data_IF_547417718718
#
_entry.id   IF_547417718718
#
_cell.length_a   1.000
_cell.length_b   1.000
_cell.length_c   1.000
_cell.angle_alpha   90.00
_cell.angle_beta   90.00
_cell.angle_gamma   90.00
#
_symmetry.space_group_name_H-M   'P 1'
#
loop_
_entity.id
_entity.type
_entity.pdbx_description
1 polymer ?
#
# COMPACT_ATOMS: atom_id res chain seq x y z
N UNK A 1 18.38 -16.31 -2.60
CA UNK A 1 18.89 -16.64 -1.19
C UNK A 1 19.21 -15.08 -0.59
N UNK A 2 19.01 -14.23 -0.21
CA UNK A 2 18.88 -12.79 0.82
C UNK A 2 20.16 -12.60 0.97
N UNK A 3 20.75 -11.31 1.20
CA UNK A 3 21.98 -10.82 1.59
C UNK A 3 22.15 -11.29 3.06
N UNK A 4 23.53 -11.28 3.20
CA UNK A 4 23.67 -11.69 4.75
C UNK A 4 23.08 -10.59 5.48
N UNK A 5 23.54 -9.47 5.12
CA UNK A 5 22.49 -8.07 5.69
C UNK A 5 20.92 -8.07 5.75
N UNK A 6 20.50 -8.04 4.43
CA UNK A 6 19.33 -8.60 4.60
C UNK A 6 18.69 -9.48 5.93
N UNK A 7 19.14 -10.85 5.67
CA UNK A 7 19.25 -11.99 7.04
C UNK A 7 19.42 -11.17 8.46
N UNK A 8 20.18 -10.45 8.67
CA UNK A 8 20.13 -9.92 10.18
C UNK A 8 19.35 -8.31 9.90
N UNK A 9 18.73 -8.04 9.54
CA UNK A 9 17.83 -6.86 9.32
C UNK A 9 16.17 -7.46 9.56
N UNK A 10 16.29 -8.67 9.16
CA UNK A 10 14.82 -9.22 9.23
C UNK A 10 14.49 -9.90 10.58
N UNK A 11 15.94 -9.84 11.45
CA UNK A 11 15.79 -10.20 12.61
C UNK A 11 15.64 -9.20 13.56
N UNK A 12 16.56 -8.29 13.68
CA UNK A 12 16.41 -6.87 13.90
C UNK A 12 15.60 -5.91 13.75
N UNK A 13 14.36 -6.00 12.99
CA UNK A 13 13.72 -4.95 13.14
C UNK A 13 12.26 -5.86 13.53
N UNK A 14 12.07 -7.36 13.98
CA UNK A 14 11.39 -8.03 15.15
C UNK A 14 11.84 -7.58 16.29
N UNK A 15 12.82 -7.04 16.18
CA UNK A 15 13.73 -6.93 18.06
C UNK A 15 12.22 -6.01 19.03
N UNK A 16 12.99 -6.48 19.85
CA UNK A 16 12.42 -5.90 21.21
C UNK A 16 12.90 -4.55 21.80
N UNK A 17 13.91 -4.27 21.39
CA UNK A 17 14.82 -3.51 21.56
C UNK A 17 14.49 -2.07 20.65
N UNK A 18 14.29 -1.09 21.03
CA UNK A 18 13.45 0.16 19.88
C UNK A 18 14.39 0.60 19.12
N UNK A 19 15.69 0.71 19.94
CA UNK A 19 17.07 1.62 18.79
C UNK A 19 17.40 0.43 17.69
N UNK A 20 17.62 -0.98 18.52
CA UNK A 20 17.76 -1.60 17.09
C UNK A 20 16.76 -1.89 16.15
N UNK A 21 15.25 -2.15 16.24
CA UNK A 21 14.41 -2.19 15.62
C UNK A 21 14.40 -0.87 14.06
N UNK A 22 14.18 0.28 15.31
CA UNK A 22 14.23 1.66 14.45
C UNK A 22 15.08 1.83 13.29
N UNK A 23 16.80 1.51 13.56
CA UNK A 23 18.23 1.46 13.23
C UNK A 23 17.68 0.14 12.32
N UNK A 24 17.18 -0.44 11.75
CA UNK A 24 16.96 -1.62 11.18
C UNK A 24 16.13 -1.42 10.14
N UNK A 25 14.98 -0.83 10.65
CA UNK A 25 14.10 -0.24 9.67
C UNK A 25 14.54 1.24 8.78
N UNK A 26 15.16 1.88 9.37
CA UNK A 26 16.12 2.90 8.93
C UNK A 26 16.56 2.47 7.75
N UNK A 27 17.41 1.22 7.85
CA UNK A 27 18.12 0.82 6.86
C UNK A 27 17.32 -0.16 5.87
N UNK A 28 16.46 -0.67 6.15
CA UNK A 28 15.53 -1.05 5.39
C UNK A 28 15.11 -0.66 4.53
N UNK A 29 15.16 0.50 4.84
CA UNK A 29 14.00 1.94 4.18
C UNK A 29 14.54 2.41 3.24
N UNK A 30 15.81 2.57 3.21
CA UNK A 30 17.40 2.83 2.16
C UNK A 30 17.72 1.49 1.38
N UNK A 31 17.47 0.61 1.47
CA UNK A 31 17.98 -0.61 0.82
C UNK A 31 16.58 -0.84 0.03
N UNK A 32 15.13 -0.89 0.31
CA UNK A 32 14.00 -0.84 -0.39
C UNK A 32 13.84 0.62 -1.32
N UNK A 33 14.40 1.88 -1.28
CA UNK A 33 14.97 2.77 -2.46
C UNK A 33 15.78 2.39 -3.51
N UNK A 34 16.90 1.69 -2.72
CA UNK A 34 18.53 1.09 -3.33
C UNK A 34 18.01 -0.69 -4.39
N UNK A 35 16.27 -0.82 -4.28
CA UNK A 35 15.99 -2.24 -5.06
C UNK A 35 16.44 -3.16 -4.39
N UNK A 36 17.45 -2.66 -3.35
CA UNK A 36 18.18 -3.82 -2.61
C UNK A 36 17.17 -4.85 -1.55
N UNK A 37 15.86 -4.58 -1.10
CA UNK A 37 15.11 -5.56 -0.48
C UNK A 37 14.23 -6.52 -1.53
N UNK A 38 14.36 -7.70 -1.14
CA UNK A 38 13.34 -8.68 -1.74
C UNK A 38 12.26 -9.42 -0.66
N UNK A 39 11.67 -10.98 -1.08
CA UNK A 39 10.26 -11.20 -0.89
C UNK A 39 10.96 -11.66 0.96
N UNK A 40 12.04 -11.75 0.93
CA UNK A 40 12.34 -12.51 2.19
C UNK A 40 12.04 -11.53 3.22
N UNK A 41 11.93 -10.59 3.13
CA UNK A 41 11.28 -9.41 4.52
C UNK A 41 9.99 -9.05 4.24
N UNK A 42 9.35 -9.82 3.78
CA UNK A 42 7.80 -9.90 4.18
C UNK A 42 7.20 -9.98 5.26
N UNK A 43 7.91 -11.24 5.44
CA UNK A 43 7.43 -11.63 7.69
C UNK A 43 7.84 -10.71 8.02
N UNK A 44 8.80 -10.10 8.37
CA UNK A 44 9.21 -9.48 9.23
C UNK A 44 8.67 -8.37 9.29
N UNK A 45 8.60 -7.49 8.07
CA UNK A 45 7.56 -6.49 7.97
C UNK A 45 5.92 -6.78 8.35
N UNK A 46 5.54 -7.48 8.35
CA UNK A 46 4.03 -8.38 8.17
C UNK A 46 3.71 -8.42 9.85
N UNK A 47 4.89 -8.97 10.59
CA UNK A 47 4.54 -8.46 12.12
C UNK A 47 4.92 -7.35 12.97
N UNK A 48 5.75 -6.08 12.26
CA UNK A 48 5.39 -4.99 12.37
C UNK A 48 4.11 -4.41 11.95
N UNK A 49 3.64 -4.29 11.13
CA UNK A 49 2.24 -3.55 10.18
C UNK A 49 1.08 -4.54 11.06
N UNK A 50 1.50 -5.14 12.70
CA UNK A 50 0.32 -5.44 13.74
C UNK A 50 0.78 -4.57 14.53
N UNK A 51 2.18 -3.71 14.84
CA UNK A 51 2.59 -3.76 16.16
C UNK A 51 1.70 -2.52 16.39
N UNK A 52 1.47 -2.19 18.02
CA UNK A 52 0.39 -1.08 18.79
C UNK A 52 1.31 0.07 18.08
N UNK A 53 2.55 0.44 17.98
CA UNK A 53 3.66 1.21 17.97
C UNK A 53 3.41 2.15 16.49
N UNK A 54 2.76 3.53 16.43
CA UNK A 54 2.29 3.61 14.79
C UNK A 54 3.58 3.90 13.88
N UNK A 55 4.99 4.40 14.46
CA UNK A 55 5.75 4.43 13.78
C UNK A 55 6.76 3.07 13.50
N UNK A 56 6.29 1.99 13.89
CA UNK A 56 6.89 0.80 13.15
C UNK A 56 5.73 0.58 11.95
N UNK A 57 4.30 0.79 12.03
CA UNK A 57 3.18 0.66 11.40
C UNK A 57 3.62 1.17 10.32
N UNK A 58 3.99 2.57 9.91
CA UNK A 58 4.36 3.87 9.02
C UNK A 58 5.73 3.46 8.58
N UNK A 59 6.47 2.69 9.17
CA UNK A 59 7.84 2.47 8.55
C UNK A 59 7.46 1.25 7.80
N UNK A 60 6.87 0.29 8.52
CA UNK A 60 6.82 -1.30 7.52
C UNK A 60 5.72 -1.38 6.38
N UNK A 61 4.73 -0.07 6.18
CA UNK A 61 4.19 0.22 5.44
C UNK A 61 4.82 0.91 3.97
N UNK A 62 5.63 1.81 4.55
CA UNK A 62 5.95 2.49 3.45
C UNK A 62 7.15 1.15 2.64
N UNK A 63 8.08 0.62 3.29
CA UNK A 63 9.02 -0.26 2.88
C UNK A 63 7.71 -1.20 1.95
N UNK A 64 7.02 -1.69 2.49
CA UNK A 64 6.12 -2.39 1.79
C UNK A 64 5.48 -1.97 0.24
N UNK A 65 4.94 -0.65 0.66
CA UNK A 65 5.03 -0.12 -0.92
C UNK A 65 6.10 -0.24 -1.74
N UNK A 66 7.16 0.47 -1.61
CA UNK A 66 8.46 0.66 -2.34
C UNK A 66 8.67 -0.75 -3.10
N UNK A 67 8.58 -1.96 -1.98
CA UNK A 67 9.20 -3.55 -2.32
C UNK A 67 7.81 -3.53 -3.88
N UNK A 68 6.58 -3.12 -3.49
CA UNK A 68 5.38 -3.58 -4.52
C UNK A 68 5.74 -2.25 -5.88
N UNK A 69 6.25 -0.94 -5.60
CA UNK A 69 7.03 -0.19 -6.41
C UNK A 69 7.81 -0.99 -7.43
N UNK A 70 8.44 -1.38 -7.06
CA UNK A 70 9.84 -2.34 -7.05
C UNK A 70 10.01 -3.67 -7.84
N UNK A 71 8.34 -3.73 -7.99
CA UNK A 71 8.19 -5.38 -8.75
C UNK A 71 8.68 -6.19 -7.96
N UNK A 72 8.89 -6.19 -7.09
CA UNK A 72 9.17 -7.74 -6.37
C UNK A 72 7.96 -8.25 -6.26
N UNK A 73 8.67 -9.70 -6.79
CA UNK A 73 7.28 -11.07 -6.95
C UNK A 73 7.93 -11.49 -6.00
N UNK A 74 6.54 -12.21 -5.17
CA UNK A 74 5.87 -12.39 -3.89
C UNK A 74 5.25 -12.97 -3.84
N UNK A 75 4.54 -13.81 -2.44
CA UNK A 75 3.38 -14.02 -2.30
C UNK A 75 2.81 -12.93 -0.97
N UNK A 76 1.96 -11.77 -1.48
CA UNK A 76 1.67 -10.97 -0.94
C UNK A 76 0.76 -10.56 -0.15
N UNK A 77 0.45 -10.40 1.47
CA UNK A 77 -0.12 -10.58 2.40
C UNK A 77 -1.60 -10.05 1.94
N UNK A 78 -2.56 -10.09 1.01
CA UNK A 78 -3.69 -9.28 0.80
C UNK A 78 -4.52 -8.88 2.05
N UNK A 79 -4.90 -10.07 2.75
CA UNK A 79 -5.76 -9.95 4.06
C UNK A 79 -5.14 -8.65 4.74
N UNK A 80 -3.92 -8.33 5.04
CA UNK A 80 -3.26 -7.62 5.68
C UNK A 80 -3.36 -6.54 5.13
N UNK A 81 -2.88 -6.35 3.59
CA UNK A 81 -2.89 -5.16 3.04
C UNK A 81 -4.24 -4.27 3.09
N UNK A 82 -5.76 -5.49 3.14
CA UNK A 82 -6.79 -4.75 3.00
C UNK A 82 -7.27 -4.35 4.31
N UNK A 83 -6.88 -5.03 5.35
CA UNK A 83 -6.93 -4.63 6.81
C UNK A 83 -6.16 -3.12 6.91
N UNK A 84 -5.65 -2.84 6.62
CA UNK A 84 -4.38 -1.22 6.83
C UNK A 84 -5.27 -0.48 6.11
N UNK A 85 -6.00 -0.93 4.86
CA UNK A 85 -7.09 0.30 4.93
C UNK A 85 -7.89 1.17 5.85
N UNK A 86 -8.17 0.37 6.81
CA UNK A 86 -8.79 0.44 7.95
C UNK A 86 -8.01 1.24 9.22
N UNK A 87 -6.84 1.44 8.60
CA UNK A 87 -6.09 1.71 10.03
C UNK A 87 -6.23 2.95 10.63
N UNK A 88 -5.93 3.35 11.67
CA UNK A 88 -5.93 5.02 12.70
C UNK A 88 -5.54 5.82 11.93
N UNK A 89 -4.19 5.55 11.80
CA UNK A 89 -3.23 6.48 11.04
C UNK A 89 -3.44 6.74 9.61
N UNK A 90 -3.15 7.92 9.06
CA UNK A 90 -3.90 8.07 7.54
C UNK A 90 -2.57 8.13 6.72
N UNK A 91 -1.44 7.94 7.19
CA UNK A 91 -0.31 7.67 6.32
C UNK A 91 0.20 5.90 6.08
N UNK A 92 -0.12 5.09 7.67
CA UNK A 92 -0.03 3.67 7.02
C UNK A 92 -1.05 3.42 5.73
N UNK A 93 -3.22 3.91 6.34
CA UNK A 93 -3.78 3.59 5.18
C UNK A 93 -3.47 4.10 3.54
N UNK A 94 -2.89 5.28 3.46
CA UNK A 94 -1.99 5.71 2.28
C UNK A 94 -1.06 4.43 1.56
N UNK A 95 0.04 4.31 2.41
CA UNK A 95 0.45 3.14 2.33
C UNK A 95 -0.20 1.57 1.03
N UNK A 96 -1.05 1.46 2.30
CA UNK A 96 -1.84 0.04 1.83
C UNK A 96 -2.15 0.35 0.48
N UNK A 97 -3.14 1.59 0.60
CA UNK A 97 -3.37 2.04 -0.95
C UNK A 97 -2.77 2.08 -1.98
N UNK A 98 -1.46 2.88 -1.80
CA UNK A 98 -0.46 2.69 -2.41
C UNK A 98 -0.08 1.21 -3.29
N UNK A 99 0.56 0.55 -1.50
CA UNK A 99 1.00 -1.19 -2.28
C UNK A 99 -0.62 -1.66 -3.27
N UNK A 100 -1.62 -1.59 -2.78
CA UNK A 100 -2.05 -2.49 -3.54
C UNK A 100 -2.60 -1.91 -5.21
N UNK A 101 -2.33 -0.70 -5.20
CA UNK A 101 -2.31 0.03 -6.92
C UNK A 101 -0.89 -0.40 -7.45
N UNK A 102 -0.14 -0.14 -7.01
CA UNK A 102 1.40 -1.22 -7.65
C UNK A 102 0.99 -2.48 -7.80
N UNK A 103 0.59 -3.07 -6.83
CA UNK A 103 0.09 -4.76 -6.90
C UNK A 103 -0.11 -5.00 -8.55
N UNK A 104 -1.27 -4.08 -8.32
CA UNK A 104 -2.53 -3.89 -9.06
C UNK A 104 -1.75 -3.97 -11.07
N UNK A 105 -0.52 -3.02 -10.90
CA UNK A 105 0.07 -2.84 -11.94
C UNK A 105 1.21 -4.01 -12.31
N UNK A 106 1.28 -4.35 -11.02
CA UNK A 106 1.99 -6.12 -11.50
C UNK A 106 0.92 -7.23 -11.79
N UNK A 107 -0.27 -7.01 -12.11
CA UNK A 107 -1.43 -7.71 -12.45
C UNK A 107 -1.35 -8.71 -11.34
N UNK A 108 -0.81 -8.65 -10.17
CA UNK A 108 -1.16 -9.01 -9.04
C UNK A 108 -2.36 -8.92 -8.07
N UNK A 109 -3.57 -9.17 -7.52
CA UNK A 109 -4.13 -8.22 -7.38
C UNK A 109 -5.58 -9.44 -6.69
N UNK A 110 -6.25 -9.57 -5.63
CA UNK A 110 -7.95 -9.83 -5.32
C UNK A 110 -8.85 -8.99 -5.42
N UNK A 111 -10.33 -9.77 -6.11
CA UNK A 111 -11.64 -8.75 -5.93
C UNK A 111 -11.84 -8.09 -4.90
N UNK A 112 -11.51 -8.83 -3.75
CA UNK A 112 -11.55 -7.86 -2.33
C UNK A 112 -11.11 -6.89 -2.05
N UNK A 113 -9.92 -6.20 -2.60
CA UNK A 113 -9.50 -5.41 -2.49
C UNK A 113 -10.33 -3.98 -3.15
N UNK A 114 -11.18 -4.27 -4.30
CA UNK A 114 -11.97 -3.33 -4.85
C UNK A 114 -12.73 -2.69 -3.73
N UNK A 115 -13.51 -3.35 -2.90
CA UNK A 115 -14.07 -2.92 -1.72
C UNK A 115 -13.29 -2.37 -0.54
N UNK A 116 -12.19 -2.61 0.03
CA UNK A 116 -11.46 -1.99 0.50
C UNK A 116 -10.85 -0.84 0.00
N UNK A 117 -10.49 -0.45 -1.07
CA UNK A 117 -10.13 0.83 -1.65
C UNK A 117 -11.37 1.52 -1.88
N UNK A 118 -12.39 1.06 -2.47
CA UNK A 118 -13.50 1.63 -2.86
C UNK A 118 -14.05 2.33 -1.24
N UNK A 119 -13.98 1.69 -0.26
CA UNK A 119 -14.46 2.88 1.05
C UNK A 119 -13.03 3.49 1.84
N UNK A 120 -11.97 3.68 1.12
CA UNK A 120 -10.98 4.97 1.20
C UNK A 120 -11.01 5.69 0.37
N UNK A 121 -12.30 5.85 -0.54
CA UNK A 121 -12.93 7.42 -1.37
C UNK A 121 -13.74 7.96 -0.57
N UNK A 122 -13.77 7.64 0.65
CA UNK A 122 -14.64 8.16 1.38
C UNK A 122 -13.57 9.00 2.48
N UNK A 123 -12.15 8.43 2.83
CA UNK A 123 -11.11 9.23 3.80
C UNK A 123 -11.37 10.85 4.15
N UNK A 124 -11.31 11.11 5.34
CA UNK A 124 -11.27 11.94 5.76
C UNK A 124 -9.81 12.56 4.82
N UNK A 125 -8.69 12.23 4.42
CA UNK A 125 -7.55 12.49 4.15
C UNK A 125 -7.40 12.50 2.49
N UNK A 126 -6.92 13.45 1.79
CA UNK A 126 -6.96 13.38 0.66
C UNK A 126 -5.90 13.08 -0.13
N UNK A 127 -4.88 12.55 0.36
CA UNK A 127 -4.05 11.63 -0.01
C UNK A 127 -4.49 10.61 -0.06
N UNK A 128 -4.77 10.02 1.06
CA UNK A 128 -5.75 8.65 1.27
C UNK A 128 -6.94 8.59 0.07
N UNK A 129 -7.45 9.23 -0.39
CA UNK A 129 -8.70 9.56 -0.85
C UNK A 129 -8.01 9.35 -2.87
N UNK A 130 -7.14 9.93 -3.06
CA UNK A 130 -6.80 10.40 -4.19
C UNK A 130 -6.15 8.98 -4.29
N UNK A 131 -5.11 8.80 -3.53
CA UNK A 131 -4.11 7.64 -3.88
C UNK A 131 -5.15 6.23 -4.09
N UNK A 132 -6.31 6.06 -2.72
CA UNK A 132 -7.37 4.87 -3.35
C UNK A 132 -8.25 5.51 -4.79
N UNK A 133 -8.36 6.16 -5.09
CA UNK A 133 -8.75 6.24 -6.69
C UNK A 133 -7.46 5.55 -7.70
N UNK A 134 -6.41 6.41 -7.29
CA UNK A 134 -5.21 5.89 -8.47
C UNK A 134 -5.32 3.88 -8.54
N UNK A 135 -4.91 3.74 -7.29
CA UNK A 135 -5.31 2.41 -6.73
C UNK A 135 -6.37 1.46 -7.93
N UNK A 136 -7.68 1.99 -7.35
CA UNK A 136 -9.00 1.46 -8.07
C UNK A 136 -8.69 1.95 -9.68
N UNK A 137 -8.01 2.69 -10.26
CA UNK A 137 -7.54 2.62 -11.91
C UNK A 137 -7.02 1.73 -12.21
N UNK A 138 -5.68 1.86 -11.41
CA UNK A 138 -5.01 0.18 -11.44
C UNK A 138 -5.58 -1.14 -11.64
N UNK A 139 -6.51 -0.79 -10.60
CA UNK A 139 -7.20 -2.30 -10.95
C UNK A 139 -8.09 -2.86 -12.14
N UNK A 140 -8.69 -1.66 -12.23
CA UNK A 140 -9.77 -1.59 -13.63
C UNK A 140 -8.88 -1.91 -15.02
N UNK A 141 -7.85 -0.78 -14.99
CA UNK A 141 -6.94 -0.96 -16.10
C UNK A 141 -5.95 -2.57 -16.24
N UNK A 142 -5.31 -3.01 -15.45
CA UNK A 142 -4.66 -4.35 -15.67
C UNK A 142 -5.09 -5.52 -15.24
N UNK A 143 -6.47 -5.68 -13.70
CA UNK A 143 -6.69 -6.39 -13.83
C UNK A 143 -8.29 -7.16 -13.91
N UNK A 144 -8.89 -5.57 -14.50
CA UNK A 144 -10.45 -5.63 -15.02
C UNK A 144 -11.27 -5.69 -13.75
N UNK A 145 -10.30 -5.50 -12.70
CA UNK A 145 -11.68 -5.88 -11.34
C UNK A 145 -12.27 -3.84 -11.17
N UNK A 146 -13.42 -3.93 -10.81
CA UNK A 146 -14.33 -2.71 -10.73
C UNK A 146 -15.76 -3.28 -9.83
N UNK A 147 -16.23 -1.79 -9.05
CA UNK A 147 -17.42 -2.45 -8.91
C UNK A 147 -18.35 -1.27 -9.07
N UNK A 148 -19.55 -1.11 -9.26
CA UNK A 148 -20.85 -0.15 -9.23
C UNK A 148 -20.56 1.07 -8.29
N UNK A 149 -20.35 0.69 -7.52
CA UNK A 149 -20.24 1.18 -6.12
C UNK A 149 -19.01 2.18 -6.07
N UNK A 150 -18.02 1.87 -6.78
CA UNK A 150 -15.97 2.18 -6.54
C UNK A 150 -16.56 3.85 -7.66
N UNK A 151 -17.43 3.27 -8.95
CA UNK A 151 -18.09 4.04 -10.07
C UNK A 151 -18.49 5.29 -9.42
N UNK A 152 -19.69 4.92 -8.35
CA UNK A 152 -20.73 5.94 -8.27
C UNK A 152 -19.90 7.05 -7.10
N UNK A 153 -18.89 6.51 -6.46
CA UNK A 153 -18.33 7.23 -5.43
C UNK A 153 -17.37 8.13 -6.20
N UNK A 154 -16.21 7.66 -7.31
CA UNK A 154 -15.73 8.29 -8.18
C UNK A 154 -16.40 9.50 -8.46
N UNK A 155 -17.39 9.43 -9.40
CA UNK A 155 -17.96 10.18 -9.70
C UNK A 155 -18.30 11.92 -9.00
N UNK A 156 -18.64 11.09 -7.81
CA UNK A 156 -18.68 12.42 -6.14
C UNK A 156 -17.70 12.77 -6.28
N UNK A 157 -16.16 12.07 -6.61
CA UNK A 157 -15.35 12.64 -6.05
C UNK A 157 -14.26 13.69 -7.01
N UNK A 158 -15.26 13.39 -8.94
CA UNK A 158 -14.69 14.46 -9.36
C UNK A 158 -14.72 15.82 -8.94
N UNK A 159 -15.71 16.03 -8.25
CA UNK A 159 -15.57 17.52 -7.39
C UNK A 159 -15.40 17.71 -6.24
N UNK A 160 -14.01 16.75 -5.71
CA UNK A 160 -13.49 17.40 -4.40
C UNK A 160 -12.41 18.25 -4.39
N UNK A 161 -12.57 18.90 -3.43
CA UNK A 161 -11.65 20.35 -3.87
C UNK A 161 -10.11 20.00 -3.94
N UNK A 162 -9.75 18.91 -3.75
CA UNK A 162 -7.97 18.32 -3.72
C UNK A 162 -8.09 18.32 -5.65
N UNK A 163 -7.08 18.74 -5.86
CA UNK A 163 -7.01 18.88 -7.51
C UNK A 163 -5.92 17.36 -7.74
N UNK A 164 -5.62 16.71 -6.57
CA UNK A 164 -5.22 15.59 -6.83
C UNK A 164 -6.09 14.38 -7.23
N UNK A 165 -7.25 15.00 -5.68
CA UNK A 165 -8.37 13.46 -5.67
C UNK A 165 -9.38 14.10 -7.41
N UNK A 166 -9.78 14.93 -7.33
CA UNK A 166 -10.48 15.12 -8.55
C UNK A 166 -9.86 14.87 -9.85
N UNK A 167 -8.44 14.84 -9.90
CA UNK A 167 -8.09 14.31 -10.92
C UNK A 167 -7.93 12.88 -11.41
N UNK A 168 -7.99 12.30 -10.27
CA UNK A 168 -7.47 10.65 -9.92
C UNK A 168 -8.86 10.26 -10.26
N UNK A 169 -9.91 10.51 -9.97
CA UNK A 169 -11.50 10.50 -9.71
C UNK A 169 -11.66 10.52 -11.42
N UNK A 170 -11.39 11.58 -11.94
CA UNK A 170 -12.00 11.58 -13.07
C UNK A 170 -11.09 10.49 -14.42
N UNK A 171 -9.69 10.31 -14.04
CA UNK A 171 -8.76 9.35 -14.64
C UNK A 171 -9.48 7.63 -14.22
N UNK A 172 -9.71 7.24 -13.28
CA UNK A 172 -10.26 6.26 -12.86
C UNK A 172 -11.33 5.93 -13.72
N UNK A 173 -12.28 6.95 -13.69
CA UNK A 173 -13.66 6.79 -14.33
C UNK A 173 -13.78 6.49 -15.72
N UNK A 174 -12.42 7.08 -16.57
CA UNK A 174 -12.03 7.16 -17.78
C UNK A 174 -11.79 5.64 -18.25
N UNK A 175 -11.19 4.99 -17.47
CA UNK A 175 -11.16 3.17 -17.74
C UNK A 175 -11.94 2.88 -17.62
N UNK A 176 -12.81 2.77 -16.33
CA UNK A 176 -14.12 1.98 -15.45
C UNK A 176 -15.23 2.08 -16.83
N UNK A 177 -15.09 3.23 -17.42
CA UNK A 177 -16.55 3.12 -17.90
C UNK A 177 -16.22 3.09 -20.07
N UNK A 178 -15.20 3.25 -20.09
CA UNK A 178 -14.39 2.22 -21.56
C UNK A 178 -14.52 0.61 -21.50
#
# INVERSE_FOLDING_TARGET
>A
MGSPELERLNLDIISSDIEVRHSALKRMDELARSKDVDATSLPSLTVLLRSPIVEDRQRASRIMAKMAQNKVEAFWPFDLLNALTKDKDAEVRENAAWTLGELASMRVGVQSSVGYLTELLLDRDAMVRGTSSWALEQFAHHLHMSSPLAVERLEKLTCDRSPYVSKSAASALEIMKN
#
